data_IF_658965929093
#
_entry.id   IF_658965929093
#
_cell.length_a   1.000
_cell.length_b   1.000
_cell.length_c   1.000
_cell.angle_alpha   90.00
_cell.angle_beta   90.00
_cell.angle_gamma   90.00
#
_symmetry.space_group_name_H-M   'P 1'
#
loop_
_entity.id
_entity.type
_entity.pdbx_description
1 polymer ?
#
# COMPACT_ATOMS: atom_id res chain seq x y z
N UNK A 1 9.83 13.39 5.17
CA UNK A 1 10.32 11.74 4.94
C UNK A 1 9.38 10.82 3.98
N UNK A 2 9.33 10.47 3.32
CA UNK A 2 8.32 9.73 2.39
C UNK A 2 9.05 8.00 2.62
N UNK A 3 7.58 7.19 2.05
CA UNK A 3 7.36 5.85 3.42
C UNK A 3 6.60 5.24 2.07
N UNK A 4 7.41 4.10 1.12
CA UNK A 4 6.66 3.24 0.51
C UNK A 4 6.86 1.78 1.24
N UNK A 5 5.77 0.72 1.33
CA UNK A 5 5.64 -0.50 2.28
C UNK A 5 4.93 -1.32 1.10
N UNK A 6 5.40 -2.65 0.88
CA UNK A 6 5.25 -3.79 0.56
C UNK A 6 4.44 -3.99 1.76
N UNK A 7 3.23 -4.69 1.37
CA UNK A 7 2.47 -5.39 2.05
C UNK A 7 1.52 -7.00 1.54
N UNK A 8 1.65 -7.69 2.08
CA UNK A 8 1.48 -9.21 1.71
C UNK A 8 -0.28 -8.62 1.99
N UNK A 9 -1.34 -8.53 1.13
CA UNK A 9 -2.92 -8.57 1.12
C UNK A 9 -3.91 -9.83 2.28
N UNK A 10 -3.10 -10.87 2.10
CA UNK A 10 -3.24 -12.41 3.04
C UNK A 10 -3.32 -12.03 4.30
N UNK A 11 -1.64 -11.63 5.09
CA UNK A 11 -1.40 -11.68 6.38
C UNK A 11 -1.89 -10.28 6.89
N UNK A 12 -1.82 -9.07 5.68
CA UNK A 12 -1.28 -7.31 6.09
C UNK A 12 0.21 -7.72 6.71
N UNK A 13 1.23 -8.64 6.56
CA UNK A 13 2.27 -8.45 7.33
C UNK A 13 3.26 -7.68 5.94
N UNK A 14 4.02 -6.59 6.62
CA UNK A 14 5.16 -5.78 6.08
C UNK A 14 5.91 -6.74 5.42
N UNK A 15 6.54 -6.83 3.84
CA UNK A 15 7.50 -7.40 3.78
C UNK A 15 8.91 -6.62 2.88
N UNK A 16 8.57 -5.58 2.95
CA UNK A 16 9.96 -4.40 2.83
C UNK A 16 9.13 -3.22 2.90
N UNK A 17 10.09 -2.33 3.05
CA UNK A 17 10.06 -0.60 3.40
C UNK A 17 11.20 0.32 2.79
N UNK A 18 10.87 1.13 1.75
CA UNK A 18 11.79 2.26 1.10
C UNK A 18 11.78 3.67 1.93
N UNK A 19 12.60 3.93 2.13
CA UNK A 19 12.26 5.16 2.72
C UNK A 19 13.32 6.67 2.50
N UNK A 20 12.87 7.59 1.69
CA UNK A 20 13.32 8.50 1.09
C UNK A 20 12.80 10.23 1.77
N UNK A 21 13.89 10.86 1.15
CA UNK A 21 13.23 12.84 2.11
C UNK A 21 12.11 13.09 0.89
N UNK A 22 11.18 14.31 1.29
CA UNK A 22 10.01 14.49 0.55
C UNK A 22 10.28 15.43 -0.50
N UNK A 23 11.50 15.88 -0.73
CA UNK A 23 12.01 16.33 -2.30
C UNK A 23 13.29 16.25 -2.50
N UNK A 24 13.83 16.44 -3.79
CA UNK A 24 14.97 15.64 -4.56
C UNK A 24 14.69 14.64 -5.72
N UNK A 25 15.57 14.46 -6.54
CA UNK A 25 15.68 13.88 -7.64
C UNK A 25 15.39 12.38 -6.81
N UNK A 26 14.71 11.22 -7.77
CA UNK A 26 14.72 9.78 -7.16
C UNK A 26 13.96 9.85 -6.02
N UNK A 27 13.16 10.91 -5.62
CA UNK A 27 12.53 10.66 -4.06
C UNK A 27 11.10 10.35 -4.51
N UNK A 28 10.80 10.64 -5.53
CA UNK A 28 8.86 10.08 -5.50
C UNK A 28 8.81 8.57 -5.03
N UNK A 29 7.18 8.10 -5.00
CA UNK A 29 7.31 7.03 -4.74
C UNK A 29 7.88 5.86 -5.46
N UNK A 30 7.61 6.21 -6.71
CA UNK A 30 7.38 5.13 -7.92
C UNK A 30 9.31 5.14 -7.61
N UNK A 31 10.05 5.84 -7.61
CA UNK A 31 11.63 5.91 -7.46
C UNK A 31 11.73 4.38 -6.21
N UNK A 32 11.22 5.02 -5.09
CA UNK A 32 10.93 4.49 -3.58
C UNK A 32 10.65 2.64 -3.79
N UNK A 33 9.23 2.99 -4.92
CA UNK A 33 9.10 1.08 -5.11
C UNK A 33 9.52 0.49 -5.53
N UNK A 34 10.86 0.87 -7.01
CA UNK A 34 11.85 0.33 -7.35
C UNK A 34 12.57 -0.07 -6.69
N UNK A 35 13.03 0.52 -5.30
CA UNK A 35 13.80 -0.43 -4.61
C UNK A 35 13.16 -1.60 -3.67
N UNK A 36 12.11 -1.95 -3.99
CA UNK A 36 11.47 -2.88 -3.11
C UNK A 36 11.35 -4.30 -4.42
N UNK A 37 11.95 -3.83 -5.63
CA UNK A 37 11.45 -4.85 -6.82
C UNK A 37 12.05 -6.36 -6.26
N UNK A 38 13.44 -6.12 -5.60
CA UNK A 38 14.33 -7.13 -5.50
C UNK A 38 13.30 -8.22 -3.88
N UNK A 39 12.48 -7.85 -3.40
CA UNK A 39 11.69 -8.60 -2.23
C UNK A 39 10.68 -9.34 -3.19
N UNK A 40 10.75 -8.72 -4.05
CA UNK A 40 9.82 -9.66 -4.90
C UNK A 40 9.80 -11.14 -5.61
N UNK A 41 9.17 -11.93 -5.40
CA UNK A 41 9.11 -13.35 -6.22
C UNK A 41 8.32 -13.78 -7.29
N UNK A 42 8.89 -14.67 -8.29
CA UNK A 42 8.79 -15.12 -9.05
C UNK A 42 6.96 -15.90 -8.65
N UNK A 43 5.98 -15.06 -9.89
CA UNK A 43 4.62 -15.73 -9.49
C UNK A 43 4.04 -14.40 -8.55
N UNK A 44 4.25 -13.96 -8.12
CA UNK A 44 3.94 -12.88 -7.18
C UNK A 44 3.00 -12.10 -8.02
N UNK A 45 1.72 -10.97 -7.31
CA UNK A 45 0.62 -10.54 -8.12
C UNK A 45 1.17 -9.42 -7.33
N UNK A 46 1.69 -7.94 -7.66
CA UNK A 46 1.57 -7.04 -7.37
C UNK A 46 0.15 -6.12 -7.72
N UNK A 47 -0.82 -5.73 -6.25
CA UNK A 47 -2.18 -5.01 -6.64
C UNK A 47 -1.34 -3.56 -6.07
N UNK A 48 -1.86 -2.42 -7.03
CA UNK A 48 -1.29 -1.05 -6.34
C UNK A 48 -2.14 0.31 -7.47
N UNK A 49 -1.88 1.43 -6.52
CA UNK A 49 -2.99 2.38 -6.74
C UNK A 49 -2.52 2.94 -8.26
N UNK A 50 -3.07 3.78 -8.74
CA UNK A 50 -3.59 4.20 -10.02
C UNK A 50 -1.73 5.14 -10.22
N UNK A 51 -1.02 5.55 -8.98
CA UNK A 51 -0.30 6.42 -9.26
C UNK A 51 0.87 5.45 -9.52
N UNK A 52 0.98 4.79 -9.55
CA UNK A 52 1.81 3.50 -9.79
C UNK A 52 1.95 3.15 -11.28
N UNK A 53 0.63 2.90 -12.04
CA UNK A 53 0.16 2.42 -12.90
C UNK A 53 0.91 3.05 -14.26
N UNK A 54 2.56 3.37 -14.19
CA UNK A 54 2.54 4.05 -15.68
C UNK A 54 3.60 2.86 -16.63
N UNK A 55 3.89 2.93 -17.98
CA UNK A 55 4.27 2.20 -18.65
C UNK A 55 5.60 1.27 -18.14
N UNK A 56 6.31 2.22 -17.41
CA UNK A 56 7.28 1.10 -17.34
C UNK A 56 7.65 0.46 -15.82
N UNK A 57 6.73 0.90 -14.88
CA UNK A 57 6.48 -0.04 -14.04
C UNK A 57 5.58 -1.01 -14.29
N UNK A 58 4.67 -1.12 -15.06
CA UNK A 58 4.29 -2.16 -15.63
C UNK A 58 5.11 -3.69 -16.46
N UNK A 59 5.68 -2.57 -17.16
CA UNK A 59 6.52 -3.55 -18.39
C UNK A 59 8.21 -4.05 -17.40
N UNK A 60 8.08 -3.28 -16.32
CA UNK A 60 9.79 -3.57 -15.30
C UNK A 60 9.27 -4.93 -14.79
N UNK A 61 8.22 -5.48 -14.04
CA UNK A 61 7.58 -5.92 -13.37
C UNK A 61 7.27 -7.56 -14.05
N UNK A 62 6.91 -7.57 -14.84
CA UNK A 62 7.05 -9.25 -15.57
C UNK A 62 8.26 -9.84 -16.24
N UNK A 63 9.17 -8.93 -16.17
CA UNK A 63 10.90 -8.77 -16.35
C UNK A 63 11.52 -9.82 -15.40
N UNK A 64 10.61 -9.64 -13.55
CA UNK A 64 11.04 -10.78 -12.80
C UNK A 64 9.94 -11.65 -12.43
N UNK A 65 8.85 -12.07 -13.58
CA UNK A 65 7.97 -13.23 -13.53
C UNK A 65 6.72 -12.79 -12.41
N UNK A 66 6.65 -11.18 -12.52
CA UNK A 66 5.40 -10.91 -11.08
C UNK A 66 4.41 -10.15 -11.90
N UNK A 67 3.42 -10.36 -11.80
CA UNK A 67 2.12 -9.81 -12.27
C UNK A 67 1.49 -8.44 -11.73
N UNK A 68 0.88 -7.62 -12.48
CA UNK A 68 0.75 -5.67 -12.09
C UNK A 68 -1.01 -5.96 -12.46
N UNK A 69 -1.54 -5.57 -11.23
CA UNK A 69 -2.93 -5.28 -11.18
C UNK A 69 -3.30 -3.87 -11.05
N UNK A 70 -3.43 -3.17 -11.54
CA UNK A 70 -3.71 -1.26 -11.29
C UNK A 70 -4.49 -0.76 -11.17
N UNK A 71 -5.21 0.27 -11.24
CA UNK A 71 -6.09 1.28 -11.52
C UNK A 71 -5.39 2.24 -12.66
N UNK A 72 -6.04 2.46 -13.99
CA UNK A 72 -5.38 3.43 -14.87
C UNK A 72 -5.03 4.65 -14.61
N UNK A 73 -4.29 4.73 -15.12
CA UNK A 73 -3.52 5.88 -14.57
C UNK A 73 -4.33 7.06 -15.47
N UNK A 74 -4.61 8.67 -14.55
CA UNK A 74 -5.52 9.42 -14.97
C UNK A 74 -5.68 10.02 -16.36
N UNK A 75 -3.94 9.88 -17.03
CA UNK A 75 -3.74 10.24 -18.03
C UNK A 75 -3.76 9.27 -19.22
N UNK A 76 -4.45 8.28 -18.80
CA UNK A 76 -5.03 7.41 -20.06
C UNK A 76 -6.32 7.36 -20.26
N UNK A 77 -7.15 6.96 -21.23
CA UNK A 77 -8.90 6.70 -21.19
C UNK A 77 -8.51 5.69 -22.10
N UNK A 78 -9.44 4.57 -21.17
CA UNK A 78 -9.44 3.40 -21.75
C UNK A 78 -10.80 3.41 -23.31
N UNK A 79 -10.10 3.34 -24.45
CA UNK A 79 -11.18 2.94 -25.57
C UNK A 79 -11.67 1.64 -25.95
N UNK A 80 -12.79 0.72 -25.29
CA UNK A 80 -13.07 -0.67 -25.09
C UNK A 80 -13.40 -1.11 -26.87
N UNK A 81 -13.27 -0.31 -27.84
CA UNK A 81 -13.74 -0.36 -28.87
C UNK A 81 -12.35 -0.65 -30.02
N UNK A 82 -11.07 -0.71 -28.91
CA UNK A 82 -9.73 -1.17 -29.58
C UNK A 82 -9.51 -2.49 -29.05
N UNK A 83 -8.38 -3.24 -29.54
CA UNK A 83 -7.78 -4.15 -29.15
C UNK A 83 -8.74 -5.65 -29.10
N UNK A 84 -7.72 -6.84 -28.69
CA UNK A 84 -9.17 -7.97 -28.65
C UNK A 84 -10.05 -7.47 -27.42
N UNK A 85 -11.33 -7.83 -28.12
CA UNK A 85 -12.12 -7.94 -27.52
C UNK A 85 -12.53 -9.10 -26.52
N UNK A 86 -12.80 -9.43 -25.00
CA UNK A 86 -12.77 -10.46 -24.03
C UNK A 86 -14.06 -10.50 -23.46
N UNK A 87 -14.82 -9.05 -23.30
CA UNK A 87 -16.04 -9.09 -23.30
C UNK A 87 -16.28 -7.48 -22.85
N UNK A 88 -17.85 -7.82 -22.19
CA UNK A 88 -18.16 -6.35 -22.19
C UNK A 88 -17.35 -5.18 -21.36
N UNK A 89 -16.88 -4.19 -21.82
CA UNK A 89 -16.18 -3.44 -21.36
C UNK A 89 -14.52 -4.36 -20.10
N UNK A 90 -14.20 -4.98 -21.13
CA UNK A 90 -12.91 -5.45 -20.56
C UNK A 90 -12.35 -6.25 -22.35
N UNK A 91 -10.83 -5.95 -22.49
CA UNK A 91 -10.51 -6.29 -23.66
C UNK A 91 -8.67 -5.90 -23.53
N UNK A 92 -7.97 -6.60 -24.30
CA UNK A 92 -6.92 -6.85 -24.49
C UNK A 92 -6.14 -5.49 -25.65
N UNK A 93 -5.32 -4.74 -25.20
CA UNK A 93 -4.69 -3.33 -25.60
C UNK A 93 -2.86 -3.20 -25.66
N UNK A 94 -2.75 -3.20 -27.09
CA UNK A 94 -1.56 -2.53 -26.49
C UNK A 94 -0.94 -1.27 -26.51
N UNK A 95 -0.05 -1.20 -25.79
CA UNK A 95 0.23 0.38 -25.37
C UNK A 95 1.89 0.65 -25.91
N UNK A 96 1.68 1.69 -26.82
CA UNK A 96 3.30 1.92 -27.20
C UNK A 96 4.05 1.87 -25.99
N UNK A 97 5.65 1.80 -26.53
CA UNK A 97 7.33 2.38 -25.56
C UNK A 97 6.52 3.57 -25.60
N UNK A 98 6.85 4.64 -24.20
CA UNK A 98 7.22 5.72 -24.28
C UNK A 98 8.66 6.48 -24.79
N UNK A 99 8.57 7.19 -24.87
CA UNK A 99 10.13 7.63 -24.42
C UNK A 99 11.15 7.55 -23.39
N UNK A 100 12.44 7.24 -23.58
CA UNK A 100 12.90 6.85 -21.97
C UNK A 100 12.84 7.82 -21.38
N UNK A 101 12.64 7.29 -19.94
CA UNK A 101 12.91 8.80 -18.88
C UNK A 101 14.30 8.51 -18.37
N UNK A 102 14.64 9.66 -18.02
CA UNK A 102 16.34 10.09 -17.25
C UNK A 102 16.36 8.93 -16.27
N UNK A 103 15.62 8.23 -15.58
CA UNK A 103 16.10 6.93 -14.29
C UNK A 103 16.16 5.85 -14.84
N UNK A 104 15.96 5.70 -16.32
CA UNK A 104 15.73 4.48 -16.96
C UNK A 104 17.17 4.36 -17.67
N UNK A 105 17.94 3.38 -17.42
CA UNK A 105 19.15 2.76 -18.29
C UNK A 105 19.30 2.44 -19.41
N UNK A 106 19.88 2.56 -20.33
CA UNK A 106 19.83 2.48 -22.11
C UNK A 106 19.77 1.33 -22.20
N UNK A 107 20.33 0.13 -21.84
CA UNK A 107 20.28 -1.45 -21.76
C UNK A 107 19.20 -1.85 -21.64
N UNK A 108 18.32 -1.43 -19.87
CA UNK A 108 17.09 -2.15 -19.60
C UNK A 108 16.04 -0.91 -20.49
N UNK A 109 16.39 0.01 -20.77
CA UNK A 109 15.13 0.74 -21.71
C UNK A 109 15.00 0.03 -23.43
N UNK A 110 16.04 -0.69 -23.71
CA UNK A 110 16.41 -1.61 -24.93
C UNK A 110 15.41 -2.77 -24.91
N UNK A 111 16.02 -3.76 -23.94
CA UNK A 111 15.23 -4.91 -23.27
C UNK A 111 13.44 -4.95 -23.38
N UNK A 112 12.87 -4.20 -23.22
CA UNK A 112 11.93 -3.89 -22.82
C UNK A 112 11.11 -3.71 -24.43
N UNK A 113 10.02 -4.41 -24.65
CA UNK A 113 9.40 -4.69 -25.29
C UNK A 113 8.86 -3.06 -26.14
N UNK A 114 8.32 -3.50 -27.20
CA UNK A 114 8.08 -2.22 -28.27
C UNK A 114 6.84 -1.68 -27.77
N UNK A 115 6.03 -2.35 -27.52
CA UNK A 115 4.59 -2.68 -27.25
C UNK A 115 3.99 -3.32 -26.29
N UNK A 116 2.99 -2.96 -25.11
CA UNK A 116 3.34 -3.45 -23.84
C UNK A 116 2.03 -3.88 -23.68
N UNK A 117 1.36 -5.75 -24.24
CA UNK A 117 -0.17 -5.87 -24.13
C UNK A 117 -0.42 -6.38 -23.15
N UNK A 118 -1.81 -4.97 -22.51
CA UNK A 118 -2.04 -5.05 -21.30
C UNK A 118 -3.95 -5.54 -21.41
N UNK A 119 -4.30 -5.94 -19.91
CA UNK A 119 -5.78 -6.44 -20.05
C UNK A 119 -6.60 -5.17 -18.98
N UNK A 120 -7.62 -4.37 -19.77
CA UNK A 120 -8.01 -3.60 -19.75
C UNK A 120 -9.67 -3.76 -19.15
N UNK A 121 -10.03 -3.04 -18.04
CA UNK A 121 -11.77 -3.98 -17.73
C UNK A 121 -11.74 -2.87 -16.55
N UNK A 122 -13.45 -2.62 -16.77
CA UNK A 122 -13.97 -1.62 -16.40
C UNK A 122 -15.47 -2.51 -15.40
N UNK A 123 -15.29 -2.13 -14.55
CA UNK A 123 -16.20 -2.23 -13.78
C UNK A 123 -16.85 -1.66 -12.54
N UNK A 124 -18.11 -1.76 -12.19
CA UNK A 124 -19.06 -0.67 -11.40
C UNK A 124 -18.61 -1.42 -9.93
N UNK A 125 -18.65 0.28 -9.10
CA UNK A 125 -18.53 0.46 -7.62
C UNK A 125 -20.18 0.39 -7.11
N UNK A 126 -20.66 -0.81 -7.15
CA UNK A 126 -21.52 -0.61 -6.51
C UNK A 126 -22.58 -0.33 -5.06
N UNK A 127 -21.23 0.02 -4.21
CA UNK A 127 -21.33 0.53 -2.84
C UNK A 127 -21.54 1.91 -2.79
N UNK A 128 -22.62 2.29 -2.04
CA UNK A 128 -23.68 3.50 -1.31
C UNK A 128 -22.73 4.12 -0.78
N UNK A 129 -22.54 5.16 -0.80
CA UNK A 129 -21.79 6.61 -0.70
C UNK A 129 -19.83 6.59 -0.96
N UNK A 130 -19.98 5.39 -2.06
CA UNK A 130 -18.46 5.94 -2.98
C UNK A 130 -18.86 6.71 -3.58
N UNK A 131 -17.99 7.89 -4.47
CA UNK A 131 -17.70 9.02 -4.95
C UNK A 131 -17.28 8.39 -6.83
N UNK A 132 -16.69 7.35 -6.28
CA UNK A 132 -16.46 6.61 -8.16
C UNK A 132 -17.90 5.67 -7.98
N UNK A 133 -18.43 5.81 -9.13
CA UNK A 133 -19.25 4.64 -10.03
C UNK A 133 -18.53 3.75 -10.88
N UNK A 134 -17.66 3.72 -11.55
CA UNK A 134 -16.68 2.92 -12.09
C UNK A 134 -15.16 3.08 -11.92
N UNK A 135 -14.48 1.97 -11.91
CA UNK A 135 -13.09 1.35 -11.68
C UNK A 135 -12.63 1.03 -13.08
N UNK A 136 -11.73 1.92 -14.00
CA UNK A 136 -10.66 0.99 -14.77
C UNK A 136 -9.89 0.30 -14.44
N UNK A 137 -9.03 -1.40 -14.33
CA UNK A 137 -7.94 -1.85 -14.03
C UNK A 137 -7.66 -2.46 -15.13
N UNK A 138 -6.32 -2.11 -15.01
CA UNK A 138 -5.19 -2.79 -15.55
C UNK A 138 -4.04 -3.62 -15.45
N UNK A 139 -3.98 -4.84 -16.20
CA UNK A 139 -3.30 -5.92 -15.39
C UNK A 139 -2.27 -6.81 -16.64
N UNK A 140 -1.19 -6.97 -16.13
CA UNK A 140 -0.84 -8.27 -17.22
C UNK A 140 -1.04 -9.30 -16.81
N UNK A 141 -2.32 -9.69 -15.64
CA UNK A 141 -3.00 -11.13 -16.15
C UNK A 141 -4.08 -11.17 -17.07
N UNK A 142 -3.67 -11.69 -18.35
CA UNK A 142 -4.19 -11.67 -19.97
C UNK A 142 -5.17 -12.41 -20.05
N UNK A 143 -4.92 -13.58 -19.25
CA UNK A 143 -5.73 -14.89 -19.78
C UNK A 143 -6.88 -14.56 -19.02
N UNK A 144 -8.41 -14.35 -20.02
CA UNK A 144 -9.63 -14.72 -18.87
C UNK A 144 -10.09 -16.03 -19.11
N UNK A 145 -9.63 -17.03 -19.12
CA UNK A 145 -9.66 -18.39 -18.50
C UNK A 145 -9.32 -19.16 -17.68
N UNK A 146 -8.04 -18.19 -17.19
CA UNK A 146 -7.46 -18.75 -15.87
C UNK A 146 -7.57 -17.96 -14.85
N UNK A 147 -7.73 -16.21 -15.23
CA UNK A 147 -8.25 -15.20 -14.08
C UNK A 147 -9.52 -14.02 -14.60
N UNK A 148 -10.72 -14.75 -14.20
CA UNK A 148 -11.96 -14.41 -15.16
C UNK A 148 -12.28 -12.72 -14.51
N UNK A 149 -13.21 -11.80 -14.60
CA UNK A 149 -13.21 -10.81 -14.46
C UNK A 149 -13.59 -10.30 -13.40
N UNK A 150 -14.50 -11.40 -12.76
CA UNK A 150 -14.65 -11.31 -11.01
C UNK A 150 -13.71 -11.15 -10.22
N UNK A 151 -12.53 -12.21 -10.72
CA UNK A 151 -11.59 -12.17 -9.82
C UNK A 151 -10.53 -11.15 -9.77
N UNK A 152 -10.61 -10.46 -11.28
CA UNK A 152 -9.67 -9.46 -10.84
C UNK A 152 -11.00 -8.06 -10.24
N UNK A 153 -11.91 -8.02 -10.14
CA UNK A 153 -12.64 -7.11 -9.53
C UNK A 153 -12.25 -7.12 -8.03
N UNK A 154 -12.56 -8.49 -7.48
CA UNK A 154 -12.13 -8.96 -6.15
C UNK A 154 -10.91 -8.73 -5.67
N UNK A 155 -9.83 -9.09 -6.53
CA UNK A 155 -8.86 -8.67 -5.82
C UNK A 155 -8.37 -7.09 -5.61
N UNK A 156 -8.89 -6.55 -6.82
CA UNK A 156 -8.25 -4.93 -6.94
C UNK A 156 -9.27 -4.66 -5.64
N UNK A 157 -10.55 -5.25 -5.32
CA UNK A 157 -11.55 -4.75 -3.95
C UNK A 157 -10.34 -4.80 -2.88
N UNK A 158 -9.88 -5.70 -2.89
CA UNK A 158 -8.64 -6.23 -1.53
C UNK A 158 -7.72 -5.05 -1.44
N UNK A 159 -7.18 -4.07 -2.36
CA UNK A 159 -6.15 -3.49 -2.17
C UNK A 159 -6.56 -1.65 -1.20
N UNK A 160 -8.17 -2.35 -0.84
CA UNK A 160 -8.57 -1.32 0.31
C UNK A 160 -8.37 -1.76 1.75
N UNK A 161 -7.52 -3.26 1.77
CA UNK A 161 -6.96 -3.53 3.02
C UNK A 161 -5.52 -2.78 3.40
N UNK A 162 -4.76 -2.34 2.38
CA UNK A 162 -3.46 -1.95 2.72
C UNK A 162 -3.82 -0.21 3.03
N UNK A 163 -5.22 0.51 2.77
CA UNK A 163 -5.20 1.44 3.88
C UNK A 163 -5.91 1.25 5.17
N UNK A 164 -6.27 0.12 5.46
CA UNK A 164 -6.67 -0.14 7.12
C UNK A 164 -5.66 -0.72 7.71
N UNK A 165 -4.66 -1.28 6.78
CA UNK A 165 -3.24 -1.64 7.25
C UNK A 165 -2.83 -0.43 7.60
N UNK A 166 -2.15 0.38 6.75
CA UNK A 166 -1.72 2.01 6.91
C UNK A 166 -2.38 2.83 8.08
N UNK A 167 -3.21 2.83 8.42
CA UNK A 167 -4.09 3.10 9.50
C UNK A 167 -3.63 2.61 11.04
N UNK A 168 -3.54 1.14 11.05
CA UNK A 168 -3.16 0.63 11.94
C UNK A 168 -1.75 1.11 12.63
N UNK A 169 -0.92 1.17 10.97
CA UNK A 169 0.24 1.52 11.57
C UNK A 169 0.15 2.99 11.85
N UNK A 170 -0.59 3.66 11.57
CA UNK A 170 -0.52 5.03 11.36
C UNK A 170 -0.93 5.45 12.85
N UNK A 171 -2.07 5.29 13.22
CA UNK A 171 -3.09 5.65 14.42
C UNK A 171 -2.30 4.49 15.07
N UNK A 172 -2.97 3.11 15.48
CA UNK A 172 -2.52 2.21 16.57
C UNK A 172 -1.35 2.27 16.78
N UNK A 173 -0.48 2.19 15.95
CA UNK A 173 1.43 1.99 16.25
C UNK A 173 2.08 3.35 16.81
N UNK A 174 0.87 4.51 16.60
CA UNK A 174 1.11 6.12 16.50
C UNK A 174 2.56 6.53 15.99
N UNK A 175 3.01 5.84 14.10
CA UNK A 175 3.92 5.77 13.56
C UNK A 175 3.56 7.27 12.70
N UNK A 176 2.56 7.82 12.88
CA UNK A 176 2.02 9.05 12.33
C UNK A 176 2.90 10.07 12.50
N UNK A 177 4.02 10.30 13.75
CA UNK A 177 4.36 11.69 14.55
C UNK A 177 5.45 10.51 15.16
N UNK A 178 6.86 10.67 14.27
CA UNK A 178 7.70 10.48 14.94
C UNK A 178 8.56 11.13 15.79
N UNK A 179 9.34 10.86 17.01
CA UNK A 179 9.82 11.64 18.10
C UNK A 179 11.07 11.95 18.24
N UNK A 180 11.89 10.63 17.36
CA UNK A 180 13.54 11.31 17.46
C UNK A 180 13.81 12.70 16.51
N UNK A 181 14.43 12.90 16.34
CA UNK A 181 14.84 14.98 15.92
C UNK A 181 16.01 14.15 14.61
N UNK A 182 17.30 13.28 14.58
CA UNK A 182 17.73 13.19 13.78
C UNK A 182 17.33 12.12 12.71
N UNK A 183 17.53 12.08 11.46
CA UNK A 183 17.42 11.10 10.28
C UNK A 183 17.32 9.82 10.80
N UNK A 184 18.76 9.55 11.25
CA UNK A 184 19.06 7.82 11.16
C UNK A 184 18.48 7.72 12.34
N UNK A 185 18.10 8.08 13.83
CA UNK A 185 17.07 7.89 14.62
C UNK A 185 15.26 7.62 14.50
N UNK A 186 15.21 8.44 13.56
CA UNK A 186 13.86 8.23 13.09
C UNK A 186 13.57 7.12 11.56
N UNK A 187 14.42 6.85 11.29
CA UNK A 187 14.57 5.58 10.55
C UNK A 187 14.57 4.70 11.54
N UNK A 188 15.71 3.88 12.70
CA UNK A 188 15.41 3.43 13.62
C UNK A 188 14.18 3.47 14.37
N UNK A 189 13.31 4.46 14.70
CA UNK A 189 12.19 4.34 15.17
C UNK A 189 10.89 4.01 14.22
N UNK A 190 11.06 4.07 12.96
CA UNK A 190 10.06 3.93 11.77
C UNK A 190 10.52 2.01 11.76
N UNK A 191 11.74 1.54 11.71
CA UNK A 191 11.80 0.22 11.58
C UNK A 191 11.53 -0.93 12.81
N UNK A 192 11.81 0.07 14.06
CA UNK A 192 11.44 -0.75 15.23
C UNK A 192 9.63 -0.94 15.34
N UNK A 193 9.00 -0.07 15.11
CA UNK A 193 7.31 0.50 15.03
C UNK A 193 7.37 -0.84 14.05
N UNK A 194 7.66 -0.40 13.23
CA UNK A 194 7.21 -1.85 11.79
C UNK A 194 7.75 -3.06 12.56
N UNK A 195 8.46 -3.80 12.73
CA UNK A 195 9.05 -4.57 13.27
C UNK A 195 7.86 -5.07 14.51
N UNK A 196 7.32 -3.84 15.53
CA UNK A 196 6.02 -4.43 16.59
C UNK A 196 5.28 -4.70 15.52
N UNK A 197 4.92 -4.05 14.65
CA UNK A 197 3.39 -3.85 13.74
C UNK A 197 3.50 -5.49 13.41
N UNK A 198 4.62 -6.05 12.72
CA UNK A 198 4.83 -7.41 12.34
C UNK A 198 4.49 -8.67 13.14
N UNK A 199 4.99 -8.32 14.56
CA UNK A 199 4.65 -9.33 15.62
C UNK A 199 3.49 -9.30 15.98
N UNK A 200 3.05 -8.15 15.97
CA UNK A 200 1.03 -8.29 16.36
C UNK A 200 0.83 -8.97 15.04
N UNK A 201 0.72 -8.46 13.80
CA UNK A 201 0.41 -9.43 12.41
C UNK A 201 0.78 -10.91 13.06
N UNK A 202 1.95 -11.48 12.91
CA UNK A 202 2.24 -12.84 13.11
C UNK A 202 1.54 -13.45 14.37
N UNK A 203 1.06 -13.00 15.55
CA UNK A 203 0.47 -12.90 16.36
C UNK A 203 -1.17 -13.60 16.11
N UNK A 204 -1.46 -12.77 15.15
CA UNK A 204 -2.87 -12.79 14.62
C UNK A 204 -2.79 -13.64 13.87
N UNK A 205 -1.94 -14.08 12.62
CA UNK A 205 -1.66 -15.07 11.93
C UNK A 205 -1.75 -16.49 12.70
N UNK A 206 -1.22 -16.70 13.64
CA UNK A 206 -1.24 -17.49 14.87
C UNK A 206 -2.61 -18.15 15.33
N UNK A 207 -3.46 -16.96 15.33
CA UNK A 207 -4.67 -17.28 16.44
C UNK A 207 -5.42 -17.24 15.50
N UNK A 208 -5.25 -16.90 14.24
CA UNK A 208 -6.22 -17.02 12.83
C UNK A 208 -6.09 -18.21 12.10
N UNK A 209 -4.89 -19.30 12.42
CA UNK A 209 -4.86 -20.44 12.36
C UNK A 209 -5.41 -21.55 12.74
N UNK A 210 -5.36 -21.42 14.60
CA UNK A 210 -5.85 -22.28 15.58
C UNK A 210 -7.67 -21.82 15.27
N UNK A 211 -7.76 -20.84 15.19
CA UNK A 211 -9.30 -20.91 15.10
C UNK A 211 -9.94 -20.73 13.48
N UNK A 212 -9.62 -21.55 12.47
CA UNK A 212 -9.40 -21.62 11.44
C UNK A 212 -10.59 -20.50 10.22
N UNK A 213 -9.60 -19.61 11.02
CA UNK A 213 -10.36 -18.27 10.30
C UNK A 213 -9.70 -17.59 9.26
N UNK A 214 -9.48 -16.29 8.89
CA UNK A 214 -8.81 -15.54 8.30
C UNK A 214 -7.75 -14.29 9.28
N UNK A 215 -7.08 -13.85 9.08
CA UNK A 215 -6.28 -13.40 10.26
C UNK A 215 -6.70 -11.72 9.79
N UNK A 216 -7.74 -11.46 8.59
CA UNK A 216 -7.61 -10.28 8.62
C UNK A 216 -9.83 -10.21 9.65
N UNK A 217 -10.23 -11.51 10.01
CA UNK A 217 -11.07 -10.94 11.24
C UNK A 217 -11.15 -10.79 12.24
N UNK A 218 -9.69 -10.93 12.61
CA UNK A 218 -9.09 -10.89 14.04
C UNK A 218 -8.81 -8.95 13.84
N UNK A 219 -9.15 -8.78 15.39
CA UNK A 219 -9.16 -7.33 15.75
C UNK A 219 -7.27 -6.99 16.14
N UNK A 220 -6.61 -6.02 15.05
CA UNK A 220 -5.27 -5.92 15.67
C UNK A 220 -5.38 -4.75 16.91
N UNK A 221 -6.29 -4.27 17.08
CA UNK A 221 -5.93 -3.21 18.44
C UNK A 221 -6.51 -4.04 19.64
N UNK A 222 -7.21 -5.10 19.71
CA UNK A 222 -7.22 -5.81 20.70
C UNK A 222 -6.02 -6.73 21.15
N UNK A 223 -5.30 -7.06 19.91
CA UNK A 223 -4.17 -8.43 19.84
C UNK A 223 -2.78 -7.13 20.63
N UNK A 224 -3.14 -6.11 20.08
CA UNK A 224 -1.69 -5.67 20.25
C UNK A 224 -1.93 -4.47 21.44
N UNK A 225 -3.43 -4.15 21.97
CA UNK A 225 -3.27 -4.01 23.68
C UNK A 225 -3.24 -5.10 24.79
N UNK A 226 -3.35 -6.40 24.06
CA UNK A 226 -3.14 -7.82 24.94
C UNK A 226 -1.54 -7.89 25.15
N UNK A 227 -0.98 -7.80 24.12
CA UNK A 227 1.10 -7.79 23.56
C UNK A 227 0.97 -6.97 24.49
N UNK A 228 0.77 -5.55 24.61
CA UNK A 228 1.55 -4.75 24.97
C UNK A 228 1.30 -4.91 26.74
N UNK A 229 0.65 -5.38 27.12
CA UNK A 229 0.28 -5.58 28.49
C UNK A 229 0.58 -6.97 29.10
N UNK A 230 1.14 -7.75 28.53
CA UNK A 230 1.02 -8.97 28.78
C UNK A 230 2.39 -9.28 28.70
N UNK A 231 3.21 -8.82 27.45
CA UNK A 231 4.98 -8.90 26.74
C UNK A 231 5.46 -9.38 27.89
N UNK A 232 5.58 -8.43 28.84
CA UNK A 232 6.51 -8.42 29.94
C UNK A 232 6.01 -9.62 31.19
N UNK A 233 5.48 -9.85 31.22
CA UNK A 233 4.65 -11.33 32.21
C UNK A 233 5.28 -12.72 31.16
N UNK A 234 5.63 -12.53 30.03
CA UNK A 234 5.63 -13.83 28.92
C UNK A 234 7.32 -13.40 28.88
N UNK A 235 8.19 -12.33 29.10
CA UNK A 235 9.74 -12.09 29.39
C UNK A 235 9.86 -12.71 30.68
N UNK A 236 9.27 -12.79 31.66
CA UNK A 236 10.02 -12.88 33.13
C UNK A 236 9.22 -14.22 33.33
N UNK A 237 8.13 -14.65 32.93
CA UNK A 237 7.32 -16.19 33.60
C UNK A 237 7.57 -17.28 32.91
N UNK A 238 9.34 -17.95 32.90
CA UNK A 238 9.53 -18.98 31.88
C UNK A 238 8.28 -20.11 32.44
N UNK A 239 8.08 -20.44 33.53
CA UNK A 239 7.17 -21.81 34.09
C UNK A 239 5.98 -21.28 33.48
N UNK A 240 5.48 -20.78 33.43
CA UNK A 240 3.53 -20.21 32.75
C UNK A 240 4.40 -19.77 31.35
N UNK A 241 4.79 -19.94 30.23
CA UNK A 241 5.11 -19.15 29.13
C UNK A 241 3.92 -20.00 27.96
N UNK A 242 3.62 -21.25 27.95
CA UNK A 242 3.04 -22.44 27.33
C UNK A 242 1.65 -21.63 27.53
N UNK A 243 0.99 -21.55 28.55
CA UNK A 243 -0.17 -21.23 29.14
C UNK A 243 -1.01 -19.20 28.92
N UNK A 244 0.60 -18.62 28.92
CA UNK A 244 0.64 -17.43 28.53
C UNK A 244 0.52 -17.39 26.68
N UNK A 245 0.99 -17.91 26.33
CA UNK A 245 0.45 -18.32 24.47
C UNK A 245 -0.47 -18.99 24.39
N UNK A 246 -1.30 -19.64 24.70
CA UNK A 246 -2.34 -20.36 24.62
C UNK A 246 -3.54 -18.96 25.13
N UNK A 247 -3.40 -18.57 26.15
CA UNK A 247 -4.01 -17.02 26.37
C UNK A 247 -4.30 -15.98 25.49
N UNK A 248 -2.95 -15.84 24.26
CA UNK A 248 -2.74 -15.04 23.56
C UNK A 248 -3.63 -15.43 22.47
N UNK A 249 -3.31 -16.64 22.08
CA UNK A 249 -4.01 -17.01 20.81
C UNK A 249 -5.85 -16.64 21.20
N UNK A 250 -6.29 -17.70 22.31
CA UNK A 250 -7.77 -17.42 22.83
C UNK A 250 -8.23 -16.49 22.46
N UNK A 251 -7.30 -15.31 23.26
CA UNK A 251 -8.12 -13.69 23.17
C UNK A 251 -8.38 -13.14 21.82
N UNK A 252 -7.23 -13.00 21.17
CA UNK A 252 -7.20 -12.68 19.45
C UNK A 252 -7.67 -13.43 19.03
N UNK A 253 -8.30 -14.78 19.07
CA UNK A 253 -9.23 -15.55 18.21
C UNK A 253 -10.59 -15.00 18.67
N UNK A 254 -11.00 -14.38 19.92
CA UNK A 254 -12.37 -13.97 20.15
C UNK A 254 -12.43 -12.70 19.98
N UNK A 255 -11.68 -11.75 19.37
CA UNK A 255 -11.85 -10.74 19.27
C UNK A 255 -11.72 -10.32 17.99
N UNK A 256 -13.25 -10.86 17.18
CA UNK A 256 -13.12 -10.63 15.16
C UNK A 256 -13.89 -9.41 15.27
N UNK A 257 -13.20 -8.93 14.27
CA UNK A 257 -13.50 -7.89 13.22
C UNK A 257 -15.23 -7.83 12.75
N UNK A 258 -16.08 -7.72 13.62
CA UNK A 258 -17.37 -7.53 12.93
C UNK A 258 -17.84 -7.02 11.64
N UNK A 259 -18.30 -7.66 10.44
CA UNK A 259 -18.72 -7.70 9.28
C UNK A 259 -19.84 -6.08 9.51
N UNK A 260 -20.01 -5.29 8.84
CA UNK A 260 -20.70 -4.37 9.06
C UNK A 260 -21.23 -3.52 7.45
N UNK A 261 -22.42 -4.61 7.14
CA UNK A 261 -22.84 -4.75 5.78
C UNK A 261 -23.34 -3.45 6.02
N UNK A 262 -23.77 -2.84 4.63
CA UNK A 262 -24.57 -1.09 4.51
C UNK A 262 -23.97 -0.18 5.85
N UNK A 263 -22.61 -0.60 5.99
CA UNK A 263 -22.39 1.36 6.79
C UNK A 263 -21.37 1.92 5.47
N UNK A 264 -22.84 3.01 5.71
CA UNK A 264 -22.69 4.35 4.72
C UNK A 264 -22.27 5.38 5.73
N UNK A 265 -20.71 5.80 5.42
CA UNK A 265 -20.44 6.88 6.19
C UNK A 265 -20.22 8.04 5.03
N UNK A 266 -20.82 8.96 5.65
CA UNK A 266 -20.48 10.29 4.41
C UNK A 266 -19.24 10.69 4.99
N UNK A 267 -18.44 10.93 3.68
CA UNK A 267 -17.31 11.60 4.12
C UNK A 267 -17.59 12.75 4.09
N UNK A 268 -17.70 13.43 5.17
CA UNK A 268 -17.39 15.16 5.20
C UNK A 268 -16.10 15.50 4.72
N UNK A 269 -16.07 16.25 3.45
CA UNK A 269 -15.07 16.88 2.81
C UNK A 269 -14.74 17.88 4.12
N UNK A 270 -13.48 17.58 5.02
CA UNK A 270 -12.60 18.22 5.49
C UNK A 270 -11.84 19.60 4.66
N UNK A 271 -12.23 20.55 4.28
CA UNK A 271 -11.60 21.15 3.45
C UNK A 271 -10.83 22.38 4.80
N UNK A 272 -10.05 21.84 5.73
CA UNK A 272 -8.78 22.66 6.30
C UNK A 272 -8.14 23.61 5.37
N UNK A 273 -8.58 25.01 5.27
CA UNK A 273 -7.85 26.01 5.17
C UNK A 273 -6.36 25.79 5.68
N UNK A 274 -5.35 25.59 5.19
CA UNK A 274 -4.13 25.89 5.80
C UNK A 274 -3.96 27.21 6.35
N UNK A 275 -3.97 28.06 7.60
CA UNK A 275 -3.66 28.42 8.29
C UNK A 275 -2.56 29.08 7.91
N UNK A 276 -1.23 28.85 7.35
CA UNK A 276 -0.35 29.26 6.62
C UNK A 276 0.37 28.34 5.35
N UNK A 277 0.95 29.37 4.37
CA UNK A 277 1.65 28.62 3.08
C UNK A 277 2.58 27.71 4.12
N UNK A 278 3.39 26.70 3.21
CA UNK A 278 4.57 26.15 3.43
C UNK A 278 5.73 27.30 3.14
N UNK A 279 6.45 27.25 4.00
CA UNK A 279 7.88 27.98 3.88
C UNK A 279 8.49 27.21 2.53
N UNK A 280 8.97 27.83 1.67
CA UNK A 280 9.33 28.20 0.19
C UNK A 280 11.13 28.19 0.17
N UNK A 281 11.12 28.62 1.49
CA UNK A 281 12.80 28.82 1.78
C UNK A 281 13.15 28.85 2.95
N UNK A 282 14.16 28.85 3.59
CA UNK A 282 15.17 28.66 5.35
C UNK A 282 14.14 29.62 6.21
N UNK A 283 13.55 28.99 7.04
CA UNK A 283 13.25 29.42 8.51
C UNK A 283 14.14 31.11 8.57
N UNK A 284 15.37 30.66 8.87
CA UNK A 284 16.25 31.94 8.89
C UNK A 284 15.91 33.44 8.04
N UNK A 285 15.96 32.86 6.21
CA UNK A 285 16.21 33.63 5.28
C UNK A 285 14.56 34.32 5.64
N UNK A 286 13.23 33.36 5.91
CA UNK A 286 12.26 34.41 5.71
C UNK A 286 11.45 35.45 6.38
N UNK A 287 12.69 34.83 8.37
CA UNK A 287 12.56 35.63 8.88
C UNK A 287 13.49 37.00 9.11
N UNK A 288 14.55 37.08 8.39
CA UNK A 288 15.24 38.21 7.63
C UNK A 288 14.92 39.01 6.79
N UNK A 289 13.89 38.70 6.37
CA UNK A 289 12.66 39.11 4.83
C UNK A 289 11.65 40.18 5.70
N UNK A 290 10.95 39.21 6.63
CA UNK A 290 9.72 40.13 7.80
C UNK A 290 10.29 41.29 8.32
N UNK A 291 11.70 40.88 9.18
CA UNK A 291 12.70 42.21 9.74
C UNK A 291 12.82 43.33 9.00
N UNK A 292 13.13 42.81 7.80
CA UNK A 292 13.66 44.14 6.74
C UNK A 292 12.47 45.01 6.07
N UNK A 293 11.31 43.84 6.32
CA UNK A 293 10.33 44.72 5.53
C UNK A 293 8.87 45.51 6.95
N UNK A 294 9.51 45.41 7.94
CA UNK A 294 9.04 46.13 9.27
C UNK A 294 10.13 47.09 9.67
N UNK A 295 10.81 47.81 8.95
CA UNK A 295 11.64 48.92 9.21
C UNK A 295 11.30 50.05 7.87
N UNK A 296 10.41 50.06 7.21
CA UNK A 296 9.92 50.83 6.16
C UNK A 296 8.72 51.51 6.85
#
# INVERSE_FOLDING_TARGET
MRVVALLSLATAMIHGLAIGPCSGKETGETALFRQLFGLLKSGDVVVEDRYFGGWFMIALLPELSVEVVTRLHQHRTADFRRGRRLGADDHLVDWPKPPRPEWLDQDTYDRLPATLNVREMKFAVRERGFRTQSITVVTTLRDETTVTREDLADLYRQRWHAELDLRSIKSTMSLDVLRCKTPEMARTELWMGLLAYNLVRHSLLQAADAAECSPRQLSFCATQQFLATTWLLMAVSSHNLRALIELRLTHSASHRVGNRPNRIEPRAIKRRARAYDWLTQPRASARAQLMAGCSS
#
